data_IF_113599552152
#
_entry.id   IF_113599552152
#
_cell.length_a   1.000
_cell.length_b   1.000
_cell.length_c   1.000
_cell.angle_alpha   90.00
_cell.angle_beta   90.00
_cell.angle_gamma   90.00
#
_symmetry.space_group_name_H-M   'P 1'
#
loop_
_entity.id
_entity.type
_entity.pdbx_description
1 polymer ?
#
# COMPACT_ATOMS: atom_id res chain seq x y z
N UNK A 1 -19.37 79.80 -3.35
CA UNK A 1 -17.84 78.94 -3.80
C UNK A 1 -18.05 77.80 -3.36
N UNK A 2 -18.00 76.85 -3.95
CA UNK A 2 -17.17 75.92 -4.67
C UNK A 2 -16.24 74.94 -3.47
N UNK A 3 -16.27 73.55 -4.21
CA UNK A 3 -16.71 72.79 -5.35
C UNK A 3 -16.88 71.54 -4.61
N UNK A 4 -17.10 70.50 -5.45
CA UNK A 4 -17.48 69.20 -5.13
C UNK A 4 -15.83 68.62 -5.25
N UNK A 5 -15.03 67.29 -4.93
CA UNK A 5 -15.76 66.18 -5.56
C UNK A 5 -15.05 64.64 -5.23
N UNK A 6 -16.02 63.24 -4.65
CA UNK A 6 -15.18 62.17 -4.98
C UNK A 6 -14.99 61.75 -6.11
N UNK A 7 -13.53 61.09 -6.45
CA UNK A 7 -13.26 60.03 -7.42
C UNK A 7 -12.45 58.81 -7.08
N UNK A 8 -12.44 58.21 -7.60
CA UNK A 8 -12.18 56.10 -7.33
C UNK A 8 -10.48 56.10 -7.56
N UNK A 9 -9.91 54.85 -7.86
CA UNK A 9 -9.01 53.96 -8.00
C UNK A 9 -7.71 54.31 -7.83
N UNK A 10 -6.69 53.46 -7.55
CA UNK A 10 -5.83 53.02 -7.77
C UNK A 10 -4.92 51.49 -7.77
N UNK A 11 -4.98 50.86 -8.49
CA UNK A 11 -4.38 49.50 -8.30
C UNK A 11 -2.74 49.79 -7.48
N UNK A 12 -2.84 48.69 -6.51
CA UNK A 12 -1.48 48.45 -5.78
C UNK A 12 -1.28 46.91 -6.51
N UNK A 13 0.20 47.27 -7.43
CA UNK A 13 0.80 46.05 -7.83
C UNK A 13 2.26 46.98 -7.35
N UNK A 14 3.30 45.76 -6.83
CA UNK A 14 4.29 46.20 -6.38
C UNK A 14 4.24 44.45 -5.79
N UNK A 15 5.66 44.08 -6.69
CA UNK A 15 6.20 42.68 -6.38
C UNK A 15 7.21 43.05 -5.55
N UNK A 16 7.33 42.91 -4.76
CA UNK A 16 9.37 43.26 -4.05
C UNK A 16 9.98 42.10 -4.84
N UNK A 17 11.09 43.07 -5.53
CA UNK A 17 12.17 42.14 -5.63
C UNK A 17 13.43 42.56 -4.71
N UNK A 18 13.83 41.14 -4.17
CA UNK A 18 14.90 40.78 -3.67
C UNK A 18 15.84 40.65 -4.48
N UNK A 19 16.93 41.93 -4.86
CA UNK A 19 17.80 41.39 -5.52
C UNK A 19 19.07 40.68 -4.70
N UNK A 20 19.40 39.46 -5.06
CA UNK A 20 20.73 38.54 -4.92
C UNK A 20 21.97 38.76 -5.57
N UNK A 21 22.68 39.67 -5.45
CA UNK A 21 23.93 40.09 -6.16
C UNK A 21 24.77 39.54 -5.24
N UNK A 22 24.92 38.36 -4.96
CA UNK A 22 25.56 37.24 -4.05
C UNK A 22 26.08 35.83 -4.17
N UNK A 23 25.07 34.87 -4.65
CA UNK A 23 25.53 33.54 -4.93
C UNK A 23 24.60 32.40 -6.13
N UNK A 24 25.88 33.21 -7.10
CA UNK A 24 25.78 32.82 -7.86
C UNK A 24 27.45 32.14 -8.18
N UNK A 25 27.41 31.27 -7.90
CA UNK A 25 28.60 30.21 -7.91
C UNK A 25 28.54 28.79 -7.16
N UNK A 26 27.75 28.59 -6.37
CA UNK A 26 27.89 27.22 -5.96
C UNK A 26 26.32 26.33 -6.31
N UNK A 27 26.64 25.27 -7.17
CA UNK A 27 25.91 24.35 -7.85
C UNK A 27 25.21 24.89 -8.90
N UNK A 28 25.78 24.88 -10.08
CA UNK A 28 24.58 24.99 -11.17
C UNK A 28 24.01 23.71 -11.39
N UNK A 29 22.35 23.67 -11.63
CA UNK A 29 22.44 21.91 -12.40
C UNK A 29 22.30 22.13 -14.10
N UNK A 30 23.92 21.44 -14.13
CA UNK A 30 23.78 21.02 -15.44
C UNK A 30 22.73 19.91 -15.89
N UNK A 31 21.88 20.23 -16.51
CA UNK A 31 21.29 19.22 -16.48
C UNK A 31 21.52 18.25 -17.88
N UNK A 32 21.58 16.66 -17.88
CA UNK A 32 21.79 15.85 -18.24
C UNK A 32 21.07 14.53 -19.29
N UNK A 33 20.87 14.74 -20.19
CA UNK A 33 20.18 13.72 -21.26
C UNK A 33 20.86 12.36 -20.65
N UNK A 34 19.61 11.53 -20.61
CA UNK A 34 19.89 9.87 -19.58
C UNK A 34 20.40 9.52 -21.26
N UNK A 35 20.83 8.27 -20.72
CA UNK A 35 20.99 7.12 -21.96
C UNK A 35 19.89 7.06 -22.62
N UNK A 36 19.78 6.37 -23.97
CA UNK A 36 19.01 6.50 -24.71
C UNK A 36 18.10 4.89 -24.17
N UNK A 37 16.89 4.65 -23.80
CA UNK A 37 16.26 3.54 -23.47
C UNK A 37 15.35 3.20 -23.39
N UNK A 38 15.41 1.69 -24.91
CA UNK A 38 14.73 1.02 -25.12
C UNK A 38 14.61 -0.65 -23.91
N UNK A 39 13.22 0.05 -23.37
CA UNK A 39 12.62 -1.02 -22.48
C UNK A 39 12.11 -2.04 -22.90
N UNK A 40 11.18 -1.96 -24.24
CA UNK A 40 10.70 -2.71 -24.85
C UNK A 40 11.06 -3.63 -26.32
N UNK A 41 12.57 -4.16 -26.11
CA UNK A 41 13.08 -4.65 -27.09
C UNK A 41 12.19 -5.62 -28.49
N UNK A 42 11.22 -5.89 -27.94
CA UNK A 42 10.67 -6.83 -29.15
C UNK A 42 9.55 -6.20 -29.79
N UNK A 43 9.44 -5.70 -30.47
CA UNK A 43 8.31 -4.89 -31.50
C UNK A 43 7.06 -5.84 -31.99
N UNK A 44 7.15 -6.75 -31.74
CA UNK A 44 6.20 -7.56 -32.90
C UNK A 44 4.78 -8.11 -32.13
N UNK A 45 4.75 -7.65 -30.91
CA UNK A 45 3.54 -7.57 -30.19
C UNK A 45 2.88 -5.84 -30.15
N UNK A 46 3.59 -4.89 -30.41
CA UNK A 46 3.87 -3.51 -30.29
C UNK A 46 5.20 -2.82 -29.68
N UNK A 47 4.91 -1.39 -29.51
CA UNK A 47 6.14 -1.27 -28.70
C UNK A 47 6.02 -0.33 -27.71
N UNK A 48 6.64 -0.40 -26.60
CA UNK A 48 5.88 0.03 -24.91
C UNK A 48 7.25 0.89 -24.19
N UNK A 49 7.82 2.28 -24.61
CA UNK A 49 8.36 2.84 -23.58
C UNK A 49 7.98 3.48 -23.11
N UNK A 50 6.66 3.30 -22.61
CA UNK A 50 6.69 4.36 -21.39
C UNK A 50 6.96 4.27 -20.28
N UNK A 51 7.31 5.97 -19.96
CA UNK A 51 8.35 6.38 -19.12
C UNK A 51 8.38 5.30 -17.17
N UNK A 52 7.35 4.80 -17.15
CA UNK A 52 7.00 4.21 -15.82
C UNK A 52 7.89 2.57 -15.94
N UNK A 53 8.12 2.73 -17.41
CA UNK A 53 8.64 0.98 -17.78
C UNK A 53 10.46 1.35 -18.03
N UNK A 54 10.25 2.56 -18.76
CA UNK A 54 11.70 2.77 -18.59
C UNK A 54 12.57 3.27 -17.57
N UNK A 55 11.85 4.32 -16.50
CA UNK A 55 12.53 4.03 -15.72
C UNK A 55 12.76 2.87 -14.54
N UNK A 56 12.52 1.96 -15.05
CA UNK A 56 12.35 0.53 -14.57
C UNK A 56 13.52 -0.58 -15.16
N UNK A 57 13.54 -0.35 -16.71
CA UNK A 57 14.63 -1.21 -17.34
C UNK A 57 15.98 -0.47 -17.37
N UNK A 58 16.22 0.58 -17.62
CA UNK A 58 17.27 1.48 -18.32
C UNK A 58 17.92 2.33 -16.98
N UNK A 59 17.15 2.15 -16.00
CA UNK A 59 17.95 3.18 -14.44
C UNK A 59 18.34 4.53 -14.89
N UNK A 60 18.56 5.57 -14.12
CA UNK A 60 19.02 6.91 -14.36
C UNK A 60 17.92 7.72 -14.76
N UNK A 61 16.80 7.47 -15.05
CA UNK A 61 15.64 8.80 -15.28
C UNK A 61 14.96 9.00 -13.85
N UNK A 62 15.17 10.70 -13.75
CA UNK A 62 14.91 11.01 -12.59
C UNK A 62 13.41 11.26 -12.40
N UNK A 63 12.97 11.53 -11.25
CA UNK A 63 11.31 11.75 -11.14
C UNK A 63 10.62 12.54 -11.58
N UNK A 64 11.31 13.91 -11.90
CA UNK A 64 10.59 14.97 -12.95
C UNK A 64 11.65 15.61 -13.90
N UNK A 65 11.38 14.58 -14.93
CA UNK A 65 12.03 14.99 -16.03
C UNK A 65 11.96 16.11 -16.58
N UNK A 66 13.08 17.33 -17.18
CA UNK A 66 12.03 18.47 -17.85
C UNK A 66 11.95 18.68 -19.32
N UNK A 67 12.41 17.51 -19.94
CA UNK A 67 12.52 17.55 -21.55
C UNK A 67 12.35 15.81 -21.98
N UNK A 68 12.45 15.22 -22.92
CA UNK A 68 11.53 13.92 -23.23
C UNK A 68 12.25 14.17 -25.15
N UNK A 69 12.96 13.17 -25.71
CA UNK A 69 12.96 12.57 -26.98
C UNK A 69 12.77 11.21 -27.22
N UNK A 70 12.05 10.75 -28.54
CA UNK A 70 11.90 9.48 -28.62
C UNK A 70 12.26 9.31 -29.98
N UNK A 71 13.12 8.13 -30.59
CA UNK A 71 13.96 7.68 -31.67
C UNK A 71 13.47 6.13 -32.05
N UNK A 72 13.55 5.29 -33.27
CA UNK A 72 13.27 4.44 -33.62
C UNK A 72 14.75 3.74 -33.06
N UNK A 73 14.96 2.84 -32.12
CA UNK A 73 16.25 2.09 -31.80
C UNK A 73 17.35 1.37 -32.95
N UNK A 74 18.60 1.60 -32.92
CA UNK A 74 19.88 1.64 -34.05
C UNK A 74 19.54 2.57 -35.10
N UNK A 75 18.88 3.22 -35.59
CA UNK A 75 18.60 3.81 -36.79
C UNK A 75 18.27 5.10 -36.35
N UNK A 76 18.11 5.81 -35.13
CA UNK A 76 18.25 7.27 -34.97
C UNK A 76 16.96 8.01 -35.04
N UNK A 77 16.35 7.95 -35.96
CA UNK A 77 15.51 8.27 -36.58
C UNK A 77 14.20 8.71 -35.94
N UNK A 78 13.88 10.21 -35.91
CA UNK A 78 12.75 10.61 -35.15
C UNK A 78 11.36 9.70 -34.91
N UNK A 79 10.93 9.38 -33.84
CA UNK A 79 9.42 8.65 -34.03
C UNK A 79 8.41 9.26 -34.52
N UNK A 80 8.22 11.13 -34.95
CA UNK A 80 7.06 11.16 -35.46
C UNK A 80 7.87 11.67 -36.83
N UNK A 81 8.66 10.98 -37.41
CA UNK A 81 8.78 10.71 -39.25
C UNK A 81 8.63 9.77 -39.60
N UNK A 82 8.28 8.49 -38.53
CA UNK A 82 8.20 7.21 -39.32
C UNK A 82 6.65 7.45 -39.58
N UNK A 83 5.65 8.05 -39.45
CA UNK A 83 4.43 7.96 -39.77
C UNK A 83 3.44 6.96 -39.17
N UNK A 84 3.94 6.51 -38.44
CA UNK A 84 3.37 5.39 -37.16
C UNK A 84 2.21 6.34 -36.20
N UNK A 85 1.03 5.45 -36.14
CA UNK A 85 0.14 6.33 -34.87
C UNK A 85 0.21 5.34 -33.59
N UNK A 86 0.49 6.24 -32.69
CA UNK A 86 0.97 5.99 -31.22
C UNK A 86 -0.19 6.39 -30.44
N UNK A 87 -0.69 5.24 -29.76
CA UNK A 87 -1.45 5.45 -28.47
C UNK A 87 -0.63 6.62 -27.75
N UNK A 88 0.56 6.68 -27.25
CA UNK A 88 0.81 7.73 -26.36
C UNK A 88 2.13 8.37 -27.45
N UNK A 89 1.68 9.43 -28.01
CA UNK A 89 3.20 10.27 -28.84
C UNK A 89 3.99 10.36 -27.72
N UNK A 90 5.70 10.66 -28.30
CA UNK A 90 6.75 10.96 -27.79
C UNK A 90 6.13 12.17 -26.70
N UNK A 91 6.35 12.25 -25.16
CA UNK A 91 6.05 12.74 -24.08
C UNK A 91 6.69 12.67 -23.13
N UNK A 92 5.97 13.60 -21.77
CA UNK A 92 6.68 12.92 -20.92
C UNK A 92 6.21 11.75 -19.99
N UNK A 93 5.58 10.67 -20.54
CA UNK A 93 4.93 9.64 -20.52
C UNK A 93 5.42 8.39 -21.35
N UNK A 94 6.54 8.50 -21.87
CA UNK A 94 7.12 8.23 -23.39
C UNK A 94 6.63 8.22 -24.62
N UNK A 95 6.61 7.04 -25.08
CA UNK A 95 6.26 6.33 -26.12
C UNK A 95 5.52 5.53 -26.17
N UNK A 96 4.36 4.83 -27.12
CA UNK A 96 3.67 3.82 -27.07
C UNK A 96 3.12 3.62 -28.23
N UNK A 97 3.49 2.49 -29.14
CA UNK A 97 2.96 2.04 -30.31
C UNK A 97 2.00 0.64 -30.31
N UNK A 98 0.90 0.48 -30.59
CA UNK A 98 0.20 0.04 -30.39
C UNK A 98 0.05 -0.65 -32.19
N UNK A 99 0.48 -2.04 -32.21
CA UNK A 99 0.31 -2.64 -33.51
C UNK A 99 -1.28 -3.09 -34.42
N UNK A 100 -2.31 -2.94 -33.45
CA UNK A 100 -4.07 -3.17 -33.54
C UNK A 100 -3.84 -1.61 -34.75
N UNK A 101 -3.05 -0.17 -34.06
CA UNK A 101 -3.57 0.68 -35.13
C UNK A 101 -2.27 1.13 -36.28
N UNK A 102 -1.84 -0.03 -36.25
CA UNK A 102 -0.88 -0.07 -37.41
C UNK A 102 -0.44 -1.23 -38.27
N UNK A 103 -1.45 -1.77 -38.66
CA UNK A 103 -1.87 -3.31 -39.04
C UNK A 103 -0.80 -3.70 -40.41
N UNK A 104 -0.40 -2.58 -41.43
CA UNK A 104 0.13 -2.84 -42.41
C UNK A 104 1.78 -2.63 -42.44
N UNK A 105 2.25 -2.01 -41.41
CA UNK A 105 3.63 -1.45 -41.63
C UNK A 105 4.44 -2.22 -40.18
N UNK A 106 3.27 -2.47 -39.02
CA UNK A 106 4.18 -2.76 -37.58
C UNK A 106 4.13 -1.48 -36.86
N UNK A 107 4.70 -1.85 -35.62
CA UNK A 107 5.53 -1.16 -34.50
C UNK A 107 7.10 -1.22 -34.66
N UNK A 108 7.74 0.08 -35.27
CA UNK A 108 9.32 -0.18 -35.12
C UNK A 108 9.79 -0.08 -33.67
N UNK A 109 10.83 -0.35 -33.50
CA UNK A 109 11.52 -0.59 -32.19
C UNK A 109 12.05 0.59 -31.88
N UNK A 110 11.33 1.31 -30.79
CA UNK A 110 11.68 2.80 -30.40
C UNK A 110 12.69 2.80 -28.86
N UNK A 111 12.88 3.98 -28.66
CA UNK A 111 14.15 4.32 -27.64
C UNK A 111 13.93 5.72 -27.35
N UNK A 112 13.74 5.93 -25.60
CA UNK A 112 13.73 7.27 -25.18
C UNK A 112 14.38 7.37 -24.26
N UNK A 113 15.04 9.07 -24.16
CA UNK A 113 15.79 9.61 -23.91
C UNK A 113 15.37 11.14 -22.87
N UNK A 114 15.32 11.30 -21.23
CA UNK A 114 15.07 12.02 -20.63
C UNK A 114 16.15 13.27 -20.53
N UNK A 115 15.85 14.88 -20.45
CA UNK A 115 16.62 15.58 -19.87
C UNK A 115 16.63 15.42 -18.51
N UNK A 116 16.90 15.41 -17.73
CA UNK A 116 17.24 15.60 -16.46
C UNK A 116 18.30 16.26 -15.61
N UNK A 117 17.53 17.35 -14.54
CA UNK A 117 17.75 18.01 -13.49
C UNK A 117 19.40 17.55 -12.86
N UNK A 118 20.59 17.78 -12.84
CA UNK A 118 21.46 17.28 -11.74
C UNK A 118 20.72 16.96 -10.70
N UNK A 119 20.53 15.79 -10.13
CA UNK A 119 20.66 15.22 -9.00
C UNK A 119 21.46 16.21 -7.67
N UNK A 120 20.48 16.61 -6.97
CA UNK A 120 20.71 17.13 -5.57
C UNK A 120 20.74 16.10 -4.16
N UNK A 121 21.55 15.18 -3.85
CA UNK A 121 21.48 14.32 -3.18
C UNK A 121 21.05 14.79 -1.33
N UNK A 122 19.77 14.88 -1.40
CA UNK A 122 19.30 15.70 -0.49
C UNK A 122 19.45 14.86 1.01
N UNK A 123 20.00 14.03 1.08
CA UNK A 123 20.46 12.84 1.75
C UNK A 123 21.96 13.12 2.80
N UNK A 124 22.57 13.33 1.36
CA UNK A 124 24.05 13.84 1.94
C UNK A 124 24.23 15.26 2.42
N UNK A 125 23.12 16.60 1.76
CA UNK A 125 23.17 17.65 1.90
C UNK A 125 22.36 17.87 3.35
N UNK A 126 21.84 16.55 3.73
CA UNK A 126 20.49 17.04 5.15
C UNK A 126 19.72 18.39 4.81
N UNK A 127 19.16 18.05 3.55
CA UNK A 127 17.58 18.76 3.34
C UNK A 127 16.56 18.23 3.11
N UNK A 128 16.83 16.81 3.29
CA UNK A 128 15.55 15.98 3.85
C UNK A 128 14.48 16.33 4.89
N UNK A 129 13.53 16.50 5.11
CA UNK A 129 12.52 16.13 6.07
C UNK A 129 11.93 14.91 6.58
N UNK A 130 12.67 14.01 6.25
CA UNK A 130 12.65 12.29 7.15
C UNK A 130 12.32 12.68 8.17
N UNK A 131 11.33 11.94 9.08
CA UNK A 131 11.41 11.42 10.21
C UNK A 131 12.43 11.41 11.22
N UNK A 132 13.12 11.63 12.31
CA UNK A 132 14.17 11.50 13.21
C UNK A 132 14.27 9.90 13.15
N UNK A 133 13.78 9.32 13.11
CA UNK A 133 13.51 7.50 13.26
C UNK A 133 13.36 6.66 11.81
N UNK A 134 13.64 7.93 10.69
CA UNK A 134 13.64 7.46 9.22
C UNK A 134 15.19 7.40 8.75
N UNK A 135 15.48 6.49 7.98
CA UNK A 135 16.86 6.44 7.25
C UNK A 135 16.27 7.53 5.77
N UNK A 136 16.85 8.28 5.14
CA UNK A 136 16.86 9.27 3.99
C UNK A 136 17.89 7.99 2.98
N UNK A 137 16.97 7.77 1.71
CA UNK A 137 17.69 7.13 0.51
C UNK A 137 17.55 8.36 -0.42
N UNK A 138 18.77 8.72 -0.54
CA UNK A 138 18.49 9.55 -2.06
C UNK A 138 18.40 8.77 -3.20
N UNK A 139 17.85 9.57 -4.40
CA UNK A 139 16.95 8.61 -5.62
C UNK A 139 17.47 10.22 -6.80
N UNK A 140 17.36 9.70 -8.05
CA UNK A 140 17.56 10.56 -8.87
C UNK A 140 16.61 12.12 -9.16
N UNK A 141 16.85 12.75 -8.78
CA UNK A 141 15.61 14.18 -8.65
C UNK A 141 14.84 14.09 -7.47
N UNK A 142 14.91 13.10 -6.79
CA UNK A 142 14.35 13.54 -5.32
C UNK A 142 15.13 12.62 -4.22
N UNK A 143 14.48 12.13 -3.54
CA UNK A 143 14.65 11.48 -1.91
C UNK A 143 13.54 10.52 -1.05
N UNK A 144 13.98 9.48 -0.45
CA UNK A 144 12.85 8.80 -0.18
C UNK A 144 12.92 8.61 1.47
N UNK A 145 12.17 8.09 2.16
CA UNK A 145 12.80 8.23 4.06
C UNK A 145 11.66 7.13 4.45
N UNK A 146 11.96 6.11 5.03
CA UNK A 146 11.92 4.85 5.15
C UNK A 146 12.25 4.45 6.37
N UNK A 147 11.06 4.21 8.10
CA UNK A 147 11.03 3.99 9.23
C UNK A 147 12.42 2.98 9.43
N UNK A 148 12.94 3.40 10.51
CA UNK A 148 13.91 2.37 10.84
C UNK A 148 13.29 1.42 11.59
N UNK A 149 14.65 -0.05 11.47
CA UNK A 149 13.75 -0.84 12.08
C UNK A 149 12.90 -1.22 13.40
N UNK A 150 11.97 -1.45 14.04
CA UNK A 150 10.96 -1.03 15.10
C UNK A 150 10.25 -0.14 14.92
N UNK A 151 10.29 0.80 13.94
CA UNK A 151 9.50 2.23 13.54
C UNK A 151 8.79 1.95 12.73
N UNK A 152 7.32 1.94 12.07
CA UNK A 152 6.13 1.65 11.33
C UNK A 152 5.66 3.59 10.61
N UNK A 153 5.33 4.09 9.71
CA UNK A 153 4.55 4.46 9.06
C UNK A 153 5.35 4.74 7.73
N UNK A 154 4.99 5.96 6.91
CA UNK A 154 5.65 6.65 5.88
C UNK A 154 7.18 7.13 5.17
N UNK A 155 7.83 7.38 6.47
CA UNK A 155 9.42 7.40 6.55
C UNK A 155 8.99 9.23 6.93
N UNK A 156 7.78 9.68 6.84
CA UNK A 156 8.29 11.35 7.57
C UNK A 156 7.61 11.45 8.62
N UNK A 157 6.50 10.57 9.11
CA UNK A 157 5.83 10.56 10.60
C UNK A 157 6.19 8.82 10.83
N UNK A 158 7.40 8.53 11.95
CA UNK A 158 7.65 7.03 12.30
C UNK A 158 6.92 7.07 13.83
N UNK A 159 6.63 6.03 13.68
CA UNK A 159 5.86 5.69 15.50
C UNK A 159 6.62 4.13 15.83
N UNK A 160 7.37 4.24 16.71
CA UNK A 160 6.78 2.38 17.18
C UNK A 160 5.84 1.69 17.99
N UNK A 161 6.14 0.41 17.82
CA UNK A 161 5.21 -0.43 17.58
C UNK A 161 4.91 -1.85 17.02
N UNK A 162 4.05 -2.22 17.10
CA UNK A 162 3.89 -3.23 16.03
C UNK A 162 2.87 -3.50 15.57
N UNK A 163 2.75 -4.41 14.03
CA UNK A 163 2.08 -4.07 12.89
C UNK A 163 1.68 -5.45 12.55
N UNK A 164 0.33 -5.43 12.78
CA UNK A 164 -0.56 -6.81 11.93
C UNK A 164 -1.09 -6.80 11.04
N UNK A 165 -1.01 -7.01 10.00
CA UNK A 165 -1.72 -7.24 8.48
C UNK A 165 -2.69 -8.31 8.41
N UNK A 166 -3.70 -8.13 7.82
CA UNK A 166 -4.63 -9.05 7.10
C UNK A 166 -4.95 -8.56 5.72
N UNK A 167 -4.82 -9.28 4.76
CA UNK A 167 -5.27 -9.12 3.59
C UNK A 167 -5.83 -10.11 2.38
N UNK A 168 -6.13 -10.03 0.81
CA UNK A 168 -6.65 -11.04 0.00
C UNK A 168 -7.77 -11.66 0.38
N UNK A 169 -7.27 -12.76 0.23
CA UNK A 169 -8.21 -14.05 0.26
C UNK A 169 -8.18 -14.09 1.78
N UNK A 170 -7.34 -13.61 2.70
CA UNK A 170 -6.50 -14.03 4.18
C UNK A 170 -5.97 -14.32 4.22
N UNK A 171 -4.58 -13.85 3.66
CA UNK A 171 -3.15 -13.70 4.28
C UNK A 171 -3.15 -12.82 5.81
N UNK A 172 -2.34 -13.59 6.71
CA UNK A 172 -2.21 -12.74 7.71
C UNK A 172 -0.53 -12.65 7.76
N UNK A 173 -0.08 -11.40 7.93
CA UNK A 173 1.56 -11.17 8.81
C UNK A 173 0.99 -10.63 9.95
N UNK A 174 1.79 -11.38 11.19
CA UNK A 174 1.63 -11.01 12.11
C UNK A 174 2.64 -10.31 12.55
N UNK A 175 2.37 -9.45 14.35
CA UNK A 175 2.80 -8.44 14.55
C UNK A 175 4.33 -8.71 14.51
N UNK A 176 4.97 -10.02 14.54
CA UNK A 176 6.42 -10.35 14.58
C UNK A 176 7.12 -10.86 13.34
N UNK A 177 6.27 -10.87 12.22
CA UNK A 177 6.39 -11.27 10.83
C UNK A 177 6.07 -12.53 10.25
N UNK A 178 5.93 -13.86 11.02
CA UNK A 178 5.38 -15.04 10.63
C UNK A 178 3.90 -14.81 9.48
N UNK A 179 4.31 -15.31 8.19
CA UNK A 179 3.37 -15.30 7.45
C UNK A 179 1.89 -16.73 7.40
N UNK A 180 1.02 -16.88 7.60
CA UNK A 180 -0.28 -17.73 7.21
C UNK A 180 -1.10 -17.25 6.48
N UNK A 181 -1.46 -18.38 5.43
CA UNK A 181 -2.67 -18.22 4.75
C UNK A 181 -3.56 -19.34 5.21
N UNK A 182 -5.01 -18.63 5.56
CA UNK A 182 -6.10 -19.45 5.76
C UNK A 182 -7.02 -18.43 5.66
N UNK A 183 -8.20 -19.11 5.23
CA UNK A 183 -9.31 -18.18 5.22
C UNK A 183 -10.95 -19.13 4.77
N UNK A 184 -11.84 -18.50 5.27
CA UNK A 184 -13.14 -20.07 4.99
C UNK A 184 -14.30 -18.03 5.09
N UNK A 185 -15.38 -18.83 4.78
CA UNK A 185 -16.84 -18.01 5.02
C UNK A 185 -16.99 -17.18 6.36
N UNK A 186 -15.99 -17.68 7.47
CA UNK A 186 -16.20 -17.24 8.50
C UNK A 186 -15.43 -15.82 9.08
N UNK A 187 -16.06 -15.87 10.51
CA UNK A 187 -15.36 -14.47 11.10
C UNK A 187 -14.41 -14.89 12.10
N UNK A 188 -12.88 -14.70 12.39
CA UNK A 188 -11.99 -14.73 12.75
C UNK A 188 -11.72 -13.34 13.89
N UNK A 189 -11.40 -13.48 14.96
CA UNK A 189 -10.29 -12.92 15.84
C UNK A 189 -8.94 -12.56 15.59
N UNK A 190 -9.06 -11.36 15.02
CA UNK A 190 -7.63 -11.02 14.28
C UNK A 190 -6.36 -10.73 15.25
N UNK A 191 -6.75 -9.77 16.10
CA UNK A 191 -6.17 -9.45 17.37
C UNK A 191 -6.75 -9.34 18.62
N UNK A 192 -6.53 -9.55 19.91
CA UNK A 192 -7.17 -9.24 21.08
C UNK A 192 -6.06 -9.09 22.44
N UNK A 193 -6.33 -8.77 23.34
CA UNK A 193 -5.53 -8.64 24.88
C UNK A 193 -6.48 -9.67 25.53
N UNK A 194 -5.95 -10.99 25.45
CA UNK A 194 -6.79 -12.35 25.70
C UNK A 194 -6.28 -12.32 26.97
N UNK A 195 -5.62 -11.65 27.67
CA UNK A 195 -5.63 -11.18 29.51
C UNK A 195 -6.33 -10.41 30.00
N UNK A 196 -7.06 -9.98 29.22
CA UNK A 196 -8.17 -8.33 29.87
C UNK A 196 -9.00 -9.42 30.31
N UNK A 197 -9.61 -8.61 31.62
CA UNK A 197 -10.69 -8.97 32.34
C UNK A 197 -11.67 -7.99 32.16
N UNK A 198 -12.58 -8.15 32.74
CA UNK A 198 -13.82 -7.64 32.26
C UNK A 198 -13.46 -6.29 32.99
N UNK A 199 -13.93 -4.50 32.51
CA UNK A 199 -13.64 -3.24 32.90
C UNK A 199 -12.02 -3.31 32.81
N UNK A 200 -11.03 -3.91 32.07
CA UNK A 200 -9.80 -3.67 32.13
C UNK A 200 -9.49 -2.16 30.69
N UNK A 201 -8.59 -1.38 31.13
CA UNK A 201 -8.33 -0.42 30.45
C UNK A 201 -7.86 -0.92 28.85
N UNK A 202 -6.77 -2.05 28.65
CA UNK A 202 -6.47 -2.42 27.79
C UNK A 202 -7.31 -3.43 27.23
N UNK A 203 -8.51 -3.55 27.52
CA UNK A 203 -9.20 -4.81 27.01
C UNK A 203 -9.10 -4.19 25.24
N UNK A 204 -9.12 -5.02 24.03
CA UNK A 204 -9.62 -4.80 23.36
C UNK A 204 -10.06 -5.97 22.46
N UNK A 205 -10.88 -6.19 21.41
CA UNK A 205 -10.70 -7.38 20.16
C UNK A 205 -10.79 -6.62 19.13
N UNK A 206 -10.20 -7.36 17.93
CA UNK A 206 -10.28 -6.61 16.25
C UNK A 206 -10.77 -7.96 15.41
N UNK A 207 -12.01 -8.04 15.32
CA UNK A 207 -12.12 -9.64 14.94
C UNK A 207 -12.63 -9.07 13.11
N UNK A 208 -12.06 -10.11 12.17
CA UNK A 208 -12.07 -9.65 10.42
C UNK A 208 -13.63 -10.76 9.95
N UNK A 209 -14.45 -9.71 9.57
CA UNK A 209 -16.27 -9.98 9.12
C UNK A 209 -15.34 -10.98 7.34
N UNK A 210 -15.56 -12.23 7.21
CA UNK A 210 -15.48 -12.45 5.80
C UNK A 210 -16.79 -12.59 4.71
N UNK A 211 -17.14 -11.98 3.59
CA UNK A 211 -18.02 -12.13 2.59
C UNK A 211 -17.75 -12.86 1.60
N UNK A 212 -18.95 -13.00 0.60
CA UNK A 212 -18.90 -13.84 -0.53
C UNK A 212 -19.51 -13.29 -2.15
N UNK A 213 -18.40 -12.62 -2.65
CA UNK A 213 -18.80 -11.81 -3.73
C UNK A 213 -18.20 -13.14 -4.70
N UNK A 214 -19.71 -13.42 -5.62
CA UNK A 214 -20.00 -14.33 -6.91
C UNK A 214 -19.88 -15.66 -6.37
N UNK A 215 -20.58 -16.09 -5.03
CA UNK A 215 -20.57 -17.33 -4.78
C UNK A 215 -19.40 -18.39 -5.03
N UNK A 216 -17.72 -17.56 -4.65
CA UNK A 216 -16.42 -18.08 -5.18
C UNK A 216 -15.25 -17.76 -4.03
N UNK A 217 -15.53 -16.70 -4.03
CA UNK A 217 -13.90 -16.58 -3.22
C UNK A 217 -14.37 -15.14 -1.88
N UNK A 218 -13.80 -15.45 -0.94
CA UNK A 218 -13.79 -14.92 0.28
C UNK A 218 -12.47 -13.91 0.16
N UNK A 219 -13.20 -12.64 1.12
CA UNK A 219 -12.05 -11.26 1.61
C UNK A 219 -12.49 -10.88 2.74
N UNK A 220 -11.74 -9.82 3.26
CA UNK A 220 -12.11 -9.10 4.42
C UNK A 220 -13.14 -8.31 3.80
N UNK A 221 -14.81 -8.14 4.45
CA UNK A 221 -15.93 -7.59 4.06
C UNK A 221 -15.86 -6.50 4.89
N UNK A 222 -15.80 -6.84 6.52
CA UNK A 222 -15.41 -5.64 7.26
C UNK A 222 -14.82 -5.83 8.69
N UNK A 223 -14.52 -5.24 9.51
CA UNK A 223 -13.49 -5.50 10.87
C UNK A 223 -15.05 -4.63 12.03
N UNK A 224 -14.65 -5.54 12.73
CA UNK A 224 -15.12 -5.16 14.03
C UNK A 224 -14.35 -4.59 15.05
N UNK A 225 -14.21 -4.08 15.85
CA UNK A 225 -13.58 -3.48 17.16
C UNK A 225 -14.60 -3.30 18.19
N UNK A 226 -13.69 -4.07 19.28
CA UNK A 226 -14.56 -4.23 20.78
C UNK A 226 -13.67 -3.01 21.42
N UNK A 227 -13.50 -2.31 21.72
CA UNK A 227 -12.83 -1.31 22.37
C UNK A 227 -14.19 -0.61 23.64
N UNK A 228 -13.06 -0.56 25.41
CA UNK A 228 -14.37 0.14 26.17
C UNK A 228 -15.43 -0.38 26.04
N UNK A 229 -16.61 0.27 26.01
CA UNK A 229 -18.06 -0.27 25.66
C UNK A 229 -18.73 -0.10 24.40
N UNK A 230 -17.26 0.30 23.21
CA UNK A 230 -18.13 0.66 22.02
C UNK A 230 -17.44 -0.48 21.38
N UNK A 231 -18.70 -1.09 20.51
CA UNK A 231 -18.64 -2.15 19.34
C UNK A 231 -18.34 -1.14 17.79
N UNK A 232 -17.68 -1.13 17.47
CA UNK A 232 -17.77 -0.26 16.20
C UNK A 232 -16.95 -1.07 15.12
N UNK A 233 -17.78 -1.35 13.99
CA UNK A 233 -18.03 -1.61 12.88
C UNK A 233 -17.97 -1.14 11.85
N UNK A 234 -17.00 -1.46 10.65
CA UNK A 234 -16.68 -0.95 9.41
C UNK A 234 -16.76 -1.85 8.35
N UNK A 235 -17.80 -1.44 7.79
CA UNK A 235 -18.22 -2.35 6.72
C UNK A 235 -18.01 -1.86 5.25
N UNK A 236 -17.84 -2.67 4.32
CA UNK A 236 -17.64 -2.22 3.03
C UNK A 236 -19.55 -1.82 2.07
N UNK A 237 -20.29 -2.57 2.55
CA UNK A 237 -21.86 -2.02 2.24
C UNK A 237 -22.54 -1.01 2.94
N UNK A 238 -22.31 -1.32 4.24
CA UNK A 238 -22.82 -0.50 5.22
C UNK A 238 -22.26 0.50 6.04
N UNK A 239 -20.91 1.06 5.73
CA UNK A 239 -20.21 2.35 6.19
C UNK A 239 -19.59 2.01 7.40
N UNK A 240 -19.88 2.86 8.32
CA UNK A 240 -19.25 2.31 9.67
C UNK A 240 -20.46 3.27 11.02
N UNK A 241 -20.59 2.26 11.75
CA UNK A 241 -21.74 2.17 12.66
C UNK A 241 -21.08 2.03 14.01
N UNK A 242 -21.41 2.96 15.31
CA UNK A 242 -21.02 2.35 16.54
C UNK A 242 -21.98 2.04 17.14
N UNK A 243 -22.16 1.11 18.31
CA UNK A 243 -23.02 0.22 18.94
C UNK A 243 -24.41 0.12 18.33
N UNK A 244 -24.10 -0.38 16.56
CA UNK A 244 -25.34 -0.64 15.35
C UNK A 244 -25.78 0.79 15.01
N UNK A 245 -25.22 1.71 15.58
CA UNK A 245 -25.72 3.10 15.27
C UNK A 245 -24.55 3.63 14.03
N UNK A 246 -25.52 4.06 12.47
CA UNK A 246 -24.73 4.63 11.82
C UNK A 246 -24.06 6.09 12.65
N UNK A 247 -22.60 6.37 11.95
CA UNK A 247 -22.32 7.50 12.35
C UNK A 247 -21.93 8.55 11.14
N UNK A 248 -21.53 9.57 11.23
CA UNK A 248 -21.05 10.91 10.24
C UNK A 248 -19.97 11.07 10.30
N UNK A 249 -18.59 10.99 9.52
CA UNK A 249 -17.94 11.67 9.74
C UNK A 249 -17.52 13.18 10.90
N UNK A 250 -18.85 13.76 10.71
CA UNK A 250 -18.68 15.07 11.95
C UNK A 250 -19.08 14.39 13.44
N UNK A 251 -19.32 13.11 13.43
CA UNK A 251 -19.57 12.33 14.78
C UNK A 251 -18.44 11.47 14.95
N UNK A 252 -17.57 11.32 14.99
CA UNK A 252 -16.27 10.85 14.92
C UNK A 252 -15.47 10.49 16.00
N UNK A 253 -15.24 11.17 17.19
CA UNK A 253 -14.99 10.94 18.31
C UNK A 253 -15.79 10.84 19.85
N UNK A 254 -15.28 9.53 20.06
CA UNK A 254 -16.01 9.45 21.66
C UNK A 254 -15.13 9.70 22.73
N UNK A 255 -15.43 10.22 23.85
CA UNK A 255 -14.63 10.61 25.21
C UNK A 255 -15.21 10.78 26.40
N UNK A 256 -14.50 10.74 26.97
CA UNK A 256 -15.05 11.25 28.55
C UNK A 256 -14.63 9.96 29.95
N UNK A 257 -16.15 9.11 29.75
CA UNK A 257 -15.91 7.90 30.86
C UNK A 257 -16.46 7.13 30.24
N UNK A 258 -16.01 6.27 29.25
CA UNK A 258 -16.14 4.90 28.38
C UNK A 258 -15.93 3.99 29.06
N UNK A 259 -16.66 2.99 29.66
CA UNK A 259 -16.87 1.68 30.18
C UNK A 259 -16.09 2.45 31.67
N UNK A 260 -15.83 3.03 32.16
CA UNK A 260 -15.68 3.15 33.79
C UNK A 260 -14.13 3.90 33.61
N UNK A 261 -13.52 4.53 32.48
CA UNK A 261 -11.86 4.93 32.60
C UNK A 261 -12.23 6.08 32.28
N UNK A 262 -11.69 7.43 33.44
CA UNK A 262 -11.71 8.91 33.04
C UNK A 262 -10.43 9.16 32.10
N UNK A 263 -11.61 10.13 30.96
CA UNK A 263 -10.62 10.68 30.15
C UNK A 263 -10.36 9.84 28.54
N UNK A 264 -11.21 8.91 28.97
CA UNK A 264 -10.70 8.00 27.76
C UNK A 264 -11.39 8.45 26.80
N UNK A 265 -10.74 8.05 25.00
CA UNK A 265 -11.33 8.37 23.89
C UNK A 265 -10.71 7.73 22.97
N UNK A 266 -11.90 7.64 21.88
CA UNK A 266 -12.04 7.32 20.87
C UNK A 266 -12.09 7.40 19.79
N UNK A 267 -11.31 7.68 18.79
CA UNK A 267 -11.51 8.30 17.67
C UNK A 267 -11.35 7.48 16.05
N UNK A 268 -12.87 7.89 15.37
CA UNK A 268 -12.39 7.34 14.43
C UNK A 268 -12.27 8.60 13.18
N UNK A 269 -11.12 8.40 12.03
CA UNK A 269 -10.92 9.05 10.90
C UNK A 269 -11.20 8.59 9.88
N UNK A 270 -11.37 9.29 8.65
CA UNK A 270 -12.18 8.75 7.62
C UNK A 270 -10.57 9.64 6.82
N UNK A 271 -9.95 8.77 6.18
CA UNK A 271 -9.10 9.61 5.14
C UNK A 271 -9.15 8.80 3.91
N UNK A 272 -9.80 9.73 3.01
CA UNK A 272 -10.26 9.27 1.79
C UNK A 272 -11.50 8.40 1.45
N UNK A 273 -10.83 7.03 1.79
CA UNK A 273 -11.84 5.75 1.62
C UNK A 273 -11.24 4.91 2.96
N UNK A 274 -10.38 5.07 3.77
CA UNK A 274 -9.53 4.46 4.73
C UNK A 274 -10.36 4.82 5.86
N UNK A 275 -10.28 3.85 6.95
CA UNK A 275 -11.20 4.20 7.78
C UNK A 275 -10.14 4.14 9.22
N UNK A 276 -9.92 5.03 9.80
CA UNK A 276 -8.28 4.55 11.39
C UNK A 276 -9.19 4.82 12.28
N UNK A 277 -9.08 3.73 13.09
CA UNK A 277 -9.99 4.07 14.49
C UNK A 277 -8.39 3.38 15.74
N UNK A 278 -9.05 4.50 16.60
CA UNK A 278 -7.52 4.88 17.11
C UNK A 278 -8.09 5.15 18.87
N UNK A 279 -7.57 4.65 19.93
CA UNK A 279 -7.56 4.66 21.41
C UNK A 279 -6.44 5.76 21.67
N UNK A 280 -6.91 6.33 23.20
CA UNK A 280 -6.54 7.06 23.88
C UNK A 280 -4.91 6.50 24.20
N UNK A 281 -4.94 4.77 24.47
CA UNK A 281 -3.66 4.09 24.73
C UNK A 281 -3.02 3.33 23.73
N UNK A 282 -3.29 3.47 22.34
CA UNK A 282 -2.54 3.69 21.10
C UNK A 282 -2.93 2.07 20.99
N UNK A 283 -3.71 1.82 21.15
CA UNK A 283 -4.15 0.77 19.60
C UNK A 283 -5.35 1.46 18.51
N UNK A 284 -4.53 1.42 16.88
CA UNK A 284 -4.84 2.05 15.98
C UNK A 284 -5.05 0.39 15.38
N UNK A 285 -6.26 0.65 14.41
CA UNK A 285 -6.87 0.07 13.26
C UNK A 285 -7.29 0.66 12.22
N UNK A 286 -6.11 0.08 10.96
CA UNK A 286 -6.56 0.73 9.67
C UNK A 286 -6.94 -0.38 9.20
N UNK A 287 -8.59 0.12 8.23
CA UNK A 287 -9.02 -0.09 7.31
C UNK A 287 -9.30 0.34 5.95
N UNK A 288 -9.37 0.14 4.79
CA UNK A 288 -9.34 0.71 3.52
C UNK A 288 -10.72 0.57 3.30
N UNK A 289 -11.76 -0.12 3.37
CA UNK A 289 -12.93 -0.62 2.82
C UNK A 289 -13.09 -1.55 1.49
N UNK A 290 -11.93 -2.18 1.47
CA UNK A 290 -11.47 -3.15 0.34
C UNK A 290 -10.98 -4.42 0.76
N UNK A 291 -10.06 -4.70 1.35
CA UNK A 291 -9.20 -6.16 1.11
C UNK A 291 -7.84 -5.69 1.94
N UNK A 292 -7.79 -4.56 2.36
CA UNK A 292 -6.24 -4.09 3.63
C UNK A 292 -7.53 -3.92 4.83
N UNK A 293 -6.53 -4.46 6.28
CA UNK A 293 -6.57 -4.36 7.37
C UNK A 293 -5.27 -4.14 7.90
N UNK A 294 -5.13 -3.13 8.67
CA UNK A 294 -4.10 -3.09 9.43
C UNK A 294 -4.29 -3.10 11.33
N UNK A 295 -3.77 -3.68 12.06
CA UNK A 295 -3.78 -3.53 13.48
C UNK A 295 -2.31 -2.85 14.06
N UNK A 296 -2.27 -1.77 14.86
CA UNK A 296 -1.42 -1.71 15.34
C UNK A 296 -0.95 -1.20 16.26
N UNK A 297 -0.14 -1.65 17.42
CA UNK A 297 -0.13 -1.91 18.87
C UNK A 297 0.97 -0.43 19.08
N UNK A 298 0.87 0.41 19.84
CA UNK A 298 1.86 1.54 20.17
C UNK A 298 2.46 0.49 21.60
N UNK A 299 4.15 1.32 21.96
CA UNK A 299 4.75 0.96 23.03
C UNK A 299 3.90 0.96 23.84
N UNK A 300 2.82 2.00 24.26
CA UNK A 300 2.33 2.28 25.34
C UNK A 300 1.33 1.24 25.81
N UNK A 301 1.10 -0.16 24.65
CA UNK A 301 1.02 -1.29 25.39
C UNK A 301 1.85 -2.09 25.33
N UNK A 302 3.18 -1.88 25.69
CA UNK A 302 4.08 -3.22 26.24
C UNK A 302 3.97 -3.37 26.98
N UNK A 303 3.98 -4.70 26.93
CA UNK A 303 3.43 -5.59 28.38
C UNK A 303 1.93 -6.07 28.19
N UNK A 304 1.58 -6.09 27.17
CA UNK A 304 0.44 -6.47 27.06
C UNK A 304 0.42 -7.96 25.88
N UNK A 305 0.52 -9.42 25.99
CA UNK A 305 0.36 -9.89 25.24
C UNK A 305 -0.95 -10.16 24.55
N UNK A 306 -0.80 -9.82 23.21
CA UNK A 306 -1.80 -9.80 22.05
C UNK A 306 -2.04 -11.55 21.97
N UNK A 307 -3.03 -11.64 21.58
CA UNK A 307 -3.87 -12.72 20.78
C UNK A 307 -4.52 -12.74 19.12
N UNK A 308 -4.30 -13.89 18.78
CA UNK A 308 -5.54 -14.09 17.44
C UNK A 308 -4.52 -14.58 16.61
N UNK A 309 -4.97 -14.25 15.42
CA UNK A 309 -4.14 -14.71 14.09
C UNK A 309 -3.11 -14.22 13.93
N UNK A 310 -2.86 -12.61 14.47
CA UNK A 310 -1.82 -11.75 14.65
C UNK A 310 -0.76 -11.94 15.36
N UNK A 311 -0.77 -13.06 16.21
CA UNK A 311 0.41 -13.78 17.49
C UNK A 311 -0.02 -13.07 18.53
N UNK A 312 1.38 -13.45 19.33
CA UNK A 312 1.45 -12.51 20.61
C UNK A 312 2.49 -11.84 20.52
N UNK A 313 3.30 -11.53 19.67
CA UNK A 313 4.12 -9.81 19.55
C UNK A 313 5.06 -9.73 20.61
N UNK A 314 5.83 -11.19 20.74
CA UNK A 314 6.83 -11.26 21.85
C UNK A 314 8.22 -10.92 20.96
N UNK A 315 8.31 -10.61 19.85
CA UNK A 315 9.59 -11.01 18.86
C UNK A 315 10.02 -12.50 18.30
N UNK A 316 9.31 -12.94 18.58
CA UNK A 316 9.56 -14.66 17.59
C UNK A 316 8.51 -15.40 16.91
N UNK A 317 8.77 -15.41 15.99
CA UNK A 317 7.74 -15.78 14.15
C UNK A 317 7.61 -17.29 14.64
N UNK A 318 8.21 -18.04 15.53
CA UNK A 318 7.95 -19.19 15.76
C UNK A 318 6.81 -19.44 16.15
N UNK A 319 6.13 -19.16 17.72
CA UNK A 319 5.62 -19.23 18.54
C UNK A 319 4.16 -18.19 17.86
N UNK A 320 4.22 -17.66 17.09
CA UNK A 320 2.42 -16.78 16.64
C UNK A 320 1.42 -17.95 16.14
N UNK A 321 1.45 -18.76 15.46
CA UNK A 321 0.92 -19.98 15.35
C UNK A 321 0.28 -20.72 16.37
N UNK A 322 -0.18 -19.74 17.63
CA UNK A 322 -0.66 -20.45 18.35
C UNK A 322 -2.09 -21.04 18.38
N UNK A 323 -2.80 -21.95 18.72
CA UNK A 323 -4.04 -22.57 18.23
C UNK A 323 -4.66 -21.55 20.00
N UNK A 324 -5.63 -21.28 19.59
CA UNK A 324 -6.79 -20.59 20.60
C UNK A 324 -6.85 -21.59 22.14
N UNK A 325 -5.92 -21.20 23.39
CA UNK A 325 -6.09 -21.75 24.67
C UNK A 325 -4.74 -23.15 24.52
N UNK A 326 -3.96 -22.90 23.08
CA UNK A 326 -2.94 -23.80 23.25
C UNK A 326 -1.76 -23.03 24.15
N UNK A 327 -0.79 -23.89 24.53
CA UNK A 327 0.55 -23.18 25.34
C UNK A 327 1.20 -23.46 24.16
N UNK A 328 1.28 -24.11 22.95
CA UNK A 328 2.34 -24.72 21.91
C UNK A 328 1.88 -24.16 20.40
N UNK A 329 2.59 -24.04 19.24
CA UNK A 329 2.12 -24.22 18.03
C UNK A 329 1.54 -25.22 17.61
N UNK A 330 0.99 -25.27 16.55
CA UNK A 330 0.72 -26.26 15.56
C UNK A 330 0.98 -26.06 14.30
N UNK A 331 1.50 -27.32 13.45
CA UNK A 331 2.23 -27.34 12.26
C UNK A 331 0.81 -27.00 11.13
N UNK A 332 -0.21 -27.92 11.54
CA UNK A 332 -2.03 -27.73 11.19
C UNK A 332 -2.21 -26.39 10.78
N UNK A 333 -1.94 -25.48 9.90
CA UNK A 333 -2.54 -24.36 9.92
C UNK A 333 -3.38 -24.09 10.25
N UNK A 334 -4.42 -25.37 9.50
CA UNK A 334 -6.06 -25.14 9.16
C UNK A 334 -6.74 -25.28 10.74
N UNK A 335 -6.06 -26.12 11.39
CA UNK A 335 -6.54 -26.12 12.85
C UNK A 335 -5.93 -25.09 13.62
N UNK A 336 -4.84 -24.39 13.45
CA UNK A 336 -4.65 -22.95 14.37
C UNK A 336 -5.64 -21.74 13.48
N UNK A 337 -6.26 -21.74 12.20
CA UNK A 337 -7.46 -20.80 12.15
C UNK A 337 -8.88 -20.73 12.70
N UNK A 338 -8.93 -22.15 12.72
CA UNK A 338 -10.39 -22.92 13.03
C UNK A 338 -10.58 -22.48 14.54
N UNK A 339 -9.32 -22.95 15.62
CA UNK A 339 -9.24 -22.41 16.68
C UNK A 339 -9.98 -20.82 17.21
N UNK A 340 -9.20 -19.85 16.04
CA UNK A 340 -9.30 -18.58 16.28
C UNK A 340 -10.84 -17.93 15.46
N UNK A 341 -12.27 -18.95 15.21
CA UNK A 341 -13.52 -18.47 14.62
C UNK A 341 -13.67 -17.59 15.92
N UNK A 342 -14.47 -16.62 15.71
CA UNK A 342 -15.60 -16.34 16.66
C UNK A 342 -16.57 -16.51 17.10
N UNK A 343 -17.02 -16.18 18.41
CA UNK A 343 -18.32 -17.21 18.58
C UNK A 343 -19.58 -16.78 17.92
N UNK A 344 -19.47 -15.39 17.37
CA UNK A 344 -20.23 -14.92 17.04
C UNK A 344 -20.59 -14.81 15.32
N UNK A 345 -20.55 -15.47 14.70
CA UNK A 345 -20.47 -15.64 13.09
C UNK A 345 -21.63 -14.43 12.37
N UNK A 346 -20.89 -13.72 12.01
CA UNK A 346 -21.78 -12.46 10.88
C UNK A 346 -22.67 -13.79 9.69
N UNK A 347 -21.96 -14.68 9.26
CA UNK A 347 -22.10 -15.21 8.28
C UNK A 347 -22.86 -16.82 8.85
N UNK A 348 -24.63 -16.98 8.32
CA UNK A 348 -24.80 -18.44 8.61
C UNK A 348 -24.67 -19.13 8.44
N UNK A 349 -23.51 -19.43 7.31
CA UNK A 349 -23.10 -20.66 6.58
C UNK A 349 -21.66 -21.00 7.01
N UNK A 350 -21.41 -20.31 7.64
CA UNK A 350 -19.62 -20.30 8.32
C UNK A 350 -19.77 -22.28 8.95
N UNK A 351 -18.99 -22.63 7.86
CA UNK A 351 -18.71 -24.27 8.24
C UNK A 351 -17.39 -24.42 8.29
N UNK A 352 -16.57 -24.94 9.51
CA UNK A 352 -15.79 -24.89 9.81
C UNK A 352 -14.71 -26.01 9.15
N UNK A 353 -15.38 -26.84 8.52
CA UNK A 353 -14.77 -28.05 7.82
C UNK A 353 -14.35 -27.20 6.19
N UNK A 354 -14.92 -26.07 5.64
CA UNK A 354 -14.33 -25.59 4.58
C UNK A 354 -13.17 -24.15 4.43
N UNK A 355 -12.82 -24.43 6.54
CA UNK A 355 -11.29 -23.73 6.73
C UNK A 355 -10.67 -24.06 5.80
N UNK A 356 -9.99 -23.62 4.95
CA UNK A 356 -8.37 -23.60 3.66
C UNK A 356 -8.04 -24.57 4.29
N UNK A 357 -8.01 -26.06 3.85
CA UNK A 357 -6.73 -26.65 3.87
C UNK A 357 -6.35 -25.89 2.36
N UNK A 358 -5.13 -25.56 2.76
CA UNK A 358 -4.16 -24.67 2.24
C UNK A 358 -4.25 -25.08 0.54
N UNK A 359 -4.94 -24.64 -0.56
CA UNK A 359 -4.77 -24.60 -2.12
C UNK A 359 -3.05 -24.59 -1.45
N UNK A 360 -2.59 -25.66 -1.58
CA UNK A 360 -0.90 -26.12 -2.00
C UNK A 360 -0.86 -25.51 -3.10
N UNK A 361 0.62 -24.92 -3.10
CA UNK A 361 0.84 -24.08 -4.50
C UNK A 361 1.36 -25.11 -5.55
N UNK A 362 1.57 -25.99 -5.03
CA UNK A 362 1.70 -27.65 -6.16
C UNK A 362 0.85 -27.89 -6.85
N UNK A 363 -0.71 -27.56 -6.79
CA UNK A 363 -1.53 -28.42 -7.62
C UNK A 363 -2.55 -27.28 -8.56
N UNK A 364 -2.76 -26.09 -8.12
CA UNK A 364 -3.37 -25.31 -9.07
C UNK A 364 -3.04 -23.67 -9.43
N UNK A 365 -1.76 -23.84 -10.25
CA UNK A 365 -1.72 -22.45 -10.44
C UNK A 365 -1.13 -22.89 -12.02
N UNK A 366 -1.81 -22.30 -13.17
CA UNK A 366 -1.66 -22.28 -14.37
C UNK A 366 -0.71 -21.76 -14.19
N UNK A 367 0.52 -21.94 -15.82
CA UNK A 367 1.36 -21.04 -16.05
C UNK A 367 1.01 -19.60 -15.99
N UNK A 368 0.06 -18.95 -16.08
CA UNK A 368 -0.29 -17.81 -16.25
C UNK A 368 0.27 -17.20 -15.50
N UNK A 369 -0.77 -17.82 -13.90
CA UNK A 369 -0.41 -17.35 -12.71
C UNK A 369 1.13 -17.07 -11.92
N UNK A 370 1.42 -18.54 -12.11
CA UNK A 370 3.11 -18.15 -11.81
C UNK A 370 3.74 -16.76 -12.85
N UNK A 371 3.52 -16.45 -14.48
CA UNK A 371 4.30 -15.90 -15.12
C UNK A 371 3.60 -14.48 -14.27
N UNK A 372 2.58 -13.76 -14.23
CA UNK A 372 1.84 -12.97 -13.52
C UNK A 372 2.50 -12.53 -12.30
N UNK A 373 2.99 -13.00 -11.53
CA UNK A 373 3.23 -12.67 -9.85
C UNK A 373 4.60 -12.68 -9.50
N UNK A 374 5.44 -14.18 -10.61
CA UNK A 374 6.67 -13.40 -11.03
C UNK A 374 7.30 -12.10 -11.37
N UNK A 375 6.05 -11.71 -12.74
CA UNK A 375 6.70 -10.59 -12.87
C UNK A 375 6.25 -9.24 -12.36
N UNK A 376 5.58 -9.20 -11.06
CA UNK A 376 5.23 -8.39 -10.34
C UNK A 376 6.57 -8.30 -9.39
N UNK A 377 6.66 -9.58 -8.76
CA UNK A 377 7.90 -9.61 -7.68
C UNK A 377 9.36 -9.36 -8.47
N UNK A 378 9.32 -9.39 -9.88
CA UNK A 378 10.40 -8.92 -10.75
C UNK A 378 10.37 -7.43 -11.15
N UNK A 379 9.10 -6.61 -11.04
CA UNK A 379 9.30 -5.37 -11.19
C UNK A 379 10.21 -4.24 -10.07
N UNK A 380 10.73 -4.11 -10.80
CA UNK A 380 11.92 -3.13 -10.09
C UNK A 380 11.11 -2.22 -8.88
N UNK A 381 10.26 -1.61 -8.96
CA UNK A 381 9.57 -1.31 -8.04
C UNK A 381 8.96 -2.13 -6.62
N UNK A 382 8.66 -3.15 -7.41
CA UNK A 382 8.38 -4.22 -5.87
C UNK A 382 9.75 -4.77 -5.83
N UNK A 383 10.47 -4.97 -6.19
CA UNK A 383 12.06 -5.77 -5.78
C UNK A 383 13.05 -5.42 -5.26
N UNK A 384 12.76 -4.01 -4.75
CA UNK A 384 13.40 -2.76 -4.20
C UNK A 384 13.18 -2.67 -3.07
N UNK A 385 11.47 -3.05 -3.08
CA UNK A 385 11.45 -2.97 -1.42
C UNK A 385 11.54 -4.73 -0.73
N UNK A 386 11.63 -5.69 -1.74
CA UNK A 386 11.99 -6.98 -1.65
C UNK A 386 13.06 -7.45 -1.20
N UNK A 387 13.67 -6.73 -1.30
CA UNK A 387 15.11 -7.25 -0.67
C UNK A 387 15.30 -8.70 0.19
N UNK A 388 13.99 -8.74 1.26
CA UNK A 388 13.91 -9.39 2.34
C UNK A 388 13.05 -10.70 1.54
N UNK A 389 13.73 -11.95 1.19
CA UNK A 389 13.34 -13.23 1.27
C UNK A 389 11.95 -13.99 1.16
N UNK A 390 11.92 -13.36 2.70
CA UNK A 390 10.91 -13.51 3.74
C UNK A 390 9.49 -13.24 3.24
N UNK A 391 9.14 -11.63 2.73
CA UNK A 391 8.83 -10.64 2.03
C UNK A 391 7.83 -11.21 0.96
N UNK A 392 9.16 -11.75 -0.04
CA UNK A 392 8.47 -12.13 -1.25
C UNK A 392 8.25 -13.08 -1.30
N UNK A 393 8.20 -14.23 -0.36
CA UNK A 393 7.82 -15.34 -0.02
C UNK A 393 5.92 -15.52 0.41
N UNK A 394 5.93 -14.41 1.15
CA UNK A 394 4.64 -13.78 1.41
C UNK A 394 3.69 -13.35 0.09
N UNK A 395 4.03 -12.44 -0.67
CA UNK A 395 3.32 -11.67 -1.77
C UNK A 395 2.68 -13.24 -2.71
N UNK A 396 4.42 -13.90 -2.89
CA UNK A 396 4.61 -15.18 -3.85
C UNK A 396 2.81 -15.88 -3.31
N UNK A 397 2.82 -16.51 -2.13
CA UNK A 397 2.25 -17.19 -1.71
C UNK A 397 0.52 -16.63 -1.62
N UNK A 398 0.46 -15.66 -1.93
CA UNK A 398 -0.93 -14.82 -1.42
C UNK A 398 -0.93 -14.80 -3.38
N UNK A 399 -0.38 -14.10 -4.15
CA UNK A 399 -0.78 -14.23 -5.23
C UNK A 399 -0.92 -15.39 -6.01
N UNK A 400 -0.38 -16.47 -5.59
CA UNK A 400 -0.69 -17.77 -6.07
C UNK A 400 -2.58 -18.32 -5.56
N UNK A 401 -2.48 -17.88 -4.33
CA UNK A 401 -3.60 -18.10 -3.78
C UNK A 401 -4.89 -17.60 -4.17
N UNK A 402 -4.87 -15.93 -4.25
CA UNK A 402 -6.21 -15.34 -4.66
C UNK A 402 -6.42 -15.71 -6.37
N UNK A 403 -5.18 -15.61 -6.83
CA UNK A 403 -5.30 -16.00 -8.15
C UNK A 403 -5.62 -17.03 -9.06
N UNK A 404 -5.78 -18.19 -7.77
CA UNK A 404 -5.99 -19.67 -8.44
C UNK A 404 -7.62 -19.42 -8.69
N UNK A 405 -7.69 -18.79 -9.87
CA UNK A 405 -8.61 -19.08 -10.58
C UNK A 405 -10.18 -18.46 -10.18
N UNK A 406 -11.22 -18.07 -11.27
CA UNK A 406 -10.90 -17.60 -12.33
C UNK A 406 -9.61 -16.39 -12.53
N UNK A 407 -8.96 -15.80 -13.24
CA UNK A 407 -8.04 -15.09 -13.45
C UNK A 407 -8.47 -13.81 -13.45
N UNK A 408 -8.64 -12.66 -12.52
CA UNK A 408 -9.40 -11.51 -12.34
C UNK A 408 -7.95 -10.34 -11.93
N UNK A 409 -7.88 -9.61 -13.14
CA UNK A 409 -7.41 -8.32 -13.24
C UNK A 409 -7.68 -7.17 -11.84
N UNK A 410 -8.78 -7.07 -11.27
CA UNK A 410 -9.11 -6.50 -10.52
C UNK A 410 -8.71 -7.40 -9.07
N UNK A 411 -8.93 -8.27 -8.86
CA UNK A 411 -8.00 -9.09 -7.53
C UNK A 411 -6.63 -9.16 -7.42
N UNK A 412 -6.10 -9.16 -8.70
CA UNK A 412 -4.22 -8.91 -8.52
C UNK A 412 -4.22 -7.82 -8.39
N UNK A 413 -4.83 -6.61 -8.78
CA UNK A 413 -4.60 -5.26 -8.42
C UNK A 413 -4.87 -4.67 -7.02
N UNK A 414 -6.18 -5.06 -6.47
CA UNK A 414 -6.36 -5.20 -5.15
C UNK A 414 -5.29 -5.81 -4.30
N UNK A 415 -5.31 -7.06 -4.43
CA UNK A 415 -3.85 -7.95 -3.81
C UNK A 415 -2.33 -7.15 -3.54
N UNK A 416 -2.16 -6.92 -4.96
CA UNK A 416 -0.80 -6.08 -4.94
C UNK A 416 -0.91 -4.47 -4.27
N UNK A 417 -2.25 -3.80 -4.36
CA UNK A 417 -2.37 -2.68 -3.31
C UNK A 417 -2.41 -3.07 -2.01
N UNK A 418 -2.88 -4.10 -1.74
CA UNK A 418 -2.97 -4.67 -0.51
C UNK A 418 -1.47 -4.98 0.43
N UNK A 419 -0.88 -5.74 -0.88
CA UNK A 419 0.52 -6.04 -0.14
C UNK A 419 1.41 -4.80 0.10
N UNK A 420 1.40 -3.66 -0.98
CA UNK A 420 2.33 -2.46 -0.63
C UNK A 420 1.90 -1.52 0.86
N UNK A 421 0.47 -1.74 1.42
CA UNK A 421 -0.08 -1.42 2.65
C UNK A 421 0.86 -2.16 3.51
N UNK A 422 1.12 -3.74 3.55
CA UNK A 422 1.73 -4.03 4.28
C UNK A 422 3.18 -3.54 4.82
N UNK A 423 3.55 -3.74 3.02
CA UNK A 423 5.09 -2.96 3.31
C UNK A 423 5.75 -1.34 3.94
N UNK A 424 4.15 -0.63 3.71
CA UNK A 424 4.18 0.23 4.65
C UNK A 424 3.98 0.15 5.83
N UNK A 425 2.98 -0.20 6.29
CA UNK A 425 2.67 -0.63 7.42
C UNK A 425 3.81 -1.80 8.65
N UNK A 426 4.90 -2.29 7.63
CA UNK A 426 6.23 -2.14 8.45
C UNK A 426 7.37 -1.49 8.18
N UNK A 427 7.36 -0.15 7.64
CA UNK A 427 8.13 0.93 7.62
C UNK A 427 8.79 0.73 6.53
N UNK A 428 8.88 -0.31 5.35
CA UNK A 428 9.43 -0.61 4.47
C UNK A 428 9.32 0.75 3.21
N UNK A 429 7.97 1.26 3.36
CA UNK A 429 7.61 1.84 2.02
C UNK A 429 6.55 3.22 2.63
N UNK A 430 6.70 4.52 2.32
CA UNK A 430 6.55 6.15 2.33
C UNK A 430 5.22 6.02 1.81
N UNK A 431 3.87 5.84 2.31
CA UNK A 431 3.01 6.41 1.49
C UNK A 431 2.72 7.35 0.67
N UNK A 432 3.24 8.31 0.15
CA UNK A 432 3.54 9.18 -0.87
C UNK A 432 4.33 8.62 -2.11
N UNK A 433 4.42 7.19 -2.38
CA UNK A 433 4.50 6.32 -3.35
C UNK A 433 3.55 5.22 -3.63
N UNK A 434 2.36 6.24 -4.20
CA UNK A 434 1.35 5.42 -5.58
C UNK A 434 1.64 5.01 -6.19
N UNK A 435 1.98 3.45 -6.43
CA UNK A 435 2.25 2.66 -7.40
C UNK A 435 2.66 3.02 -8.76
N UNK A 436 3.42 1.84 -9.47
CA UNK A 436 3.61 2.30 -10.90
C UNK A 436 2.84 2.80 -11.52
N UNK A 437 2.77 3.89 -12.10
CA UNK A 437 1.23 4.21 -12.92
C UNK A 437 1.41 3.28 -14.46
N UNK A 438 0.25 2.63 -14.28
CA UNK A 438 0.15 1.68 -15.17
C UNK A 438 -0.48 0.30 -14.89
N UNK A 439 -0.01 -0.04 -13.60
CA UNK A 439 -0.22 -1.37 -13.07
C UNK A 439 -1.20 -1.88 -12.89
N UNK A 440 -2.47 -0.62 -12.23
CA UNK A 440 -3.88 -0.88 -12.03
C UNK A 440 -4.66 0.59 -12.21
N UNK A 441 -4.36 1.17 -14.03
CA UNK A 441 -5.65 2.07 -14.31
C UNK A 441 -7.01 1.05 -14.62
N UNK A 442 -7.86 2.12 -14.14
CA UNK A 442 -9.12 1.62 -14.35
C UNK A 442 -9.82 0.12 -14.59
N UNK A 443 -10.04 -0.46 -13.42
CA UNK A 443 -10.51 -2.05 -13.10
C UNK A 443 -9.37 -2.45 -13.75
N UNK A 444 -8.56 -2.59 -14.69
CA UNK A 444 -7.25 -3.33 -15.31
C UNK A 444 -6.04 -3.39 -15.23
N UNK A 445 -5.70 -4.61 -14.63
CA UNK A 445 -4.18 -4.48 -15.15
C UNK A 445 -3.34 -4.81 -16.20
N UNK A 446 -3.29 -3.69 -16.80
CA UNK A 446 -2.81 -3.82 -18.21
C UNK A 446 -1.35 -4.27 -18.11
#
# INVERSE_FOLDING_TARGET
MVLWYSLHTLTVTHFYSFNCTGARDLIAPKSKWTAYCNSDKDPSDGDNENINFARVVCSEICNSPIDWKCRVAGTGLSASATGQNFSTPCSREGIVCDKSQNKAAGCSDYEVSYLCPADIDECALKLHNCDPNAQCINTPGSYKCQCKTGYFGDGFNCRTGAACSAFGNVHVVTFDGAHQVGGSRCDFQLAANCNATAGSKYAFSVDIQQDLIGGAKVFVAGVLVRVYDLTIMAHNEHGVTVNGMPITPSLNTYSGNLAGHPNSSVTITYMWNDIVITTDYGLEVFYDMRRYLATVISPQLAGIEPCGLCGNSDGHQANDFTPKGANTTSSDKAAVYASWMTANQSNSNCKKEEISRPVESSSVSSASVMVVCNAILSNYAFSTYLADATLRGVFNDACHSDMAAPFDNLQLCQLTTAFYKVLSARGLLSSAQLFPPGLCQGKQCK
#
